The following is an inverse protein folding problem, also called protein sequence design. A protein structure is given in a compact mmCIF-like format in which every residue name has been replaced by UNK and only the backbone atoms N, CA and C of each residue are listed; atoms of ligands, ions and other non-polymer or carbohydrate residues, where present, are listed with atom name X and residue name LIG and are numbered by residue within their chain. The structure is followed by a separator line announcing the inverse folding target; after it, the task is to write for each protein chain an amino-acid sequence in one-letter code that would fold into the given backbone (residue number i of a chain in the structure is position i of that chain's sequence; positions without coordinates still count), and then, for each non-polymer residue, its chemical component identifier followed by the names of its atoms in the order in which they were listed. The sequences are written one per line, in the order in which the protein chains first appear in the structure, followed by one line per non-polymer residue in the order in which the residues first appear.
data_IF_618457885580
#
_entry.id   IF_618457885580
#
_cell.length_a   1.000
_cell.length_b   1.000
_cell.length_c   1.000
_cell.angle_alpha   90.00
_cell.angle_beta   90.00
_cell.angle_gamma   90.00
#
_symmetry.space_group_name_H-M   'P 1'
#
loop_
_entity.id
_entity.type
_entity.pdbx_description
1 polymer ?
#
# COMPACT_ATOMS: atom_id res chain seq x y z
N UNK A 1 9.71 -18.43 -5.18
CA UNK A 1 9.12 -18.21 -6.29
C UNK A 1 7.27 -18.11 -6.35
N UNK A 2 6.63 -17.88 -5.00
CA UNK A 2 5.41 -17.83 -5.00
C UNK A 2 4.67 -16.13 -5.01
N UNK A 3 5.36 -15.59 -4.34
CA UNK A 3 5.35 -13.83 -4.64
C UNK A 3 5.03 -13.57 -6.22
N UNK A 4 5.82 -13.82 -7.04
CA UNK A 4 6.18 -13.13 -8.21
C UNK A 4 4.49 -13.59 -8.98
N UNK A 5 4.12 -14.85 -8.88
CA UNK A 5 2.08 -15.38 -9.24
C UNK A 5 1.54 -14.41 -8.98
N UNK A 6 1.62 -13.97 -7.74
CA UNK A 6 0.26 -12.89 -7.80
C UNK A 6 0.31 -11.77 -8.52
N UNK A 7 1.68 -11.39 -8.91
CA UNK A 7 1.55 -9.70 -9.81
C UNK A 7 0.95 -10.10 -10.96
N UNK A 8 0.72 -11.52 -11.01
CA UNK A 8 0.74 -11.88 -12.77
C UNK A 8 -0.47 -12.39 -12.87
N UNK A 9 -1.73 -11.75 -12.02
CA UNK A 9 -3.17 -11.80 -12.04
C UNK A 9 -3.79 -11.00 -12.74
N UNK A 10 -3.02 -9.83 -13.16
CA UNK A 10 -3.29 -8.91 -13.91
C UNK A 10 -3.27 -9.21 -15.23
N UNK A 11 -3.59 -10.19 -15.76
CA UNK A 11 -3.00 -10.64 -17.51
C UNK A 11 -4.11 -11.08 -18.01
N UNK A 12 -4.63 -10.61 -19.49
CA UNK A 12 -5.44 -10.60 -20.47
C UNK A 12 -4.95 -11.99 -21.14
N UNK A 13 -5.77 -13.10 -21.65
CA UNK A 13 -5.28 -14.00 -22.64
C UNK A 13 -5.45 -13.39 -23.94
N UNK A 14 -4.26 -13.22 -24.62
CA UNK A 14 -4.46 -13.07 -26.12
C UNK A 14 -5.12 -14.26 -26.84
N UNK A 15 -5.74 -14.09 -28.15
CA UNK A 15 -5.90 -15.31 -29.34
C UNK A 15 -5.53 -16.32 -29.18
N UNK A 16 -3.89 -16.35 -28.98
CA UNK A 16 -2.92 -17.21 -29.22
C UNK A 16 -2.32 -17.65 -27.91
N UNK A 17 -3.59 -17.47 -26.75
CA UNK A 17 -2.74 -17.70 -25.65
C UNK A 17 -1.72 -17.42 -24.58
N UNK A 18 -1.35 -16.23 -25.46
CA UNK A 18 -0.07 -15.55 -24.83
C UNK A 18 -1.15 -14.64 -23.31
N UNK A 19 -0.07 -14.42 -22.49
CA UNK A 19 -0.38 -13.63 -21.64
C UNK A 19 0.03 -12.19 -20.92
N UNK A 20 -0.60 -11.29 -21.32
CA UNK A 20 -0.26 -10.07 -21.70
C UNK A 20 -0.53 -9.03 -20.09
N UNK A 21 0.23 -8.44 -19.22
CA UNK A 21 -0.09 -7.91 -18.73
C UNK A 21 -1.19 -6.39 -18.84
N UNK A 22 -2.24 -6.19 -18.36
CA UNK A 22 -3.26 -4.78 -18.48
C UNK A 22 -2.59 -3.81 -17.59
N UNK A 23 -2.00 -3.96 -16.43
CA UNK A 23 -1.59 -2.91 -16.14
C UNK A 23 -0.22 -3.55 -15.06
N UNK A 24 1.02 -2.64 -15.22
CA UNK A 24 2.22 -3.60 -13.84
C UNK A 24 2.21 -2.46 -12.93
N UNK A 25 2.24 -2.42 -11.94
CA UNK A 25 2.53 -1.54 -11.10
C UNK A 25 4.24 -1.85 -10.22
N UNK A 26 4.94 -0.89 -10.90
CA UNK A 26 6.33 -0.92 -10.91
C UNK A 26 7.21 0.54 -9.41
N UNK A 27 7.87 -0.29 -8.76
CA UNK A 27 8.42 0.42 -7.89
C UNK A 27 9.81 1.06 -8.76
N UNK A 28 9.71 2.05 -8.24
CA UNK A 28 11.07 3.06 -8.34
C UNK A 28 11.94 3.63 -7.32
N UNK A 29 12.76 2.64 -7.33
CA UNK A 29 13.54 2.28 -6.46
C UNK A 29 14.64 3.69 -6.36
N UNK A 30 15.04 4.25 -7.26
CA UNK A 30 15.77 5.56 -7.48
C UNK A 30 15.37 6.61 -7.05
N UNK A 31 13.69 6.79 -7.17
CA UNK A 31 13.30 7.90 -6.22
C UNK A 31 13.35 7.50 -4.79
N UNK A 32 13.38 6.68 -4.12
CA UNK A 32 13.09 5.88 -2.80
C UNK A 32 14.79 6.25 -2.14
N UNK A 33 15.86 5.72 -2.96
CA UNK A 33 17.08 5.94 -2.55
C UNK A 33 17.70 7.05 -2.89
N UNK A 34 17.69 8.03 -3.78
CA UNK A 34 17.74 9.74 -3.87
C UNK A 34 17.53 10.30 -2.62
N UNK A 35 16.52 9.56 -2.22
CA UNK A 35 15.51 10.74 -1.31
C UNK A 35 16.31 10.02 0.36
N UNK A 36 16.86 8.93 0.80
CA UNK A 36 17.91 8.06 1.63
C UNK A 36 18.98 9.02 1.48
N UNK A 37 19.92 9.10 0.10
CA UNK A 37 20.75 9.87 0.03
C UNK A 37 20.79 10.82 0.11
N UNK A 38 19.62 11.55 -0.09
CA UNK A 38 19.72 12.96 0.38
C UNK A 38 19.66 13.34 1.97
N UNK A 39 18.90 12.32 2.50
CA UNK A 39 18.45 12.68 3.90
C UNK A 39 20.22 12.62 4.85
N UNK A 40 20.90 12.02 4.47
CA UNK A 40 22.21 11.08 5.23
C UNK A 40 22.98 12.48 4.56
N UNK A 41 23.09 13.04 3.35
CA UNK A 41 23.47 14.63 3.09
C UNK A 41 23.46 15.50 3.97
N UNK A 42 21.88 15.45 4.13
CA UNK A 42 21.20 16.86 4.65
C UNK A 42 21.48 16.44 6.46
N UNK A 43 22.12 15.41 6.59
CA UNK A 43 21.98 15.18 8.50
C UNK A 43 20.96 14.83 9.37
N UNK A 44 19.69 14.58 8.22
CA UNK A 44 18.61 13.94 8.89
C UNK A 44 18.21 12.79 8.83
N UNK A 45 18.78 12.06 8.76
CA UNK A 45 18.56 10.41 8.13
C UNK A 45 18.90 9.48 10.02
N UNK A 46 19.33 10.35 10.62
CA UNK A 46 19.23 9.49 12.08
C UNK A 46 18.83 10.70 13.06
N UNK A 47 17.78 11.92 12.63
CA UNK A 47 16.94 12.49 13.76
C UNK A 47 15.93 11.86 13.68
N UNK A 48 15.57 10.47 13.65
CA UNK A 48 14.14 10.07 14.15
C UNK A 48 14.37 9.63 15.43
N UNK A 49 13.60 10.15 16.45
CA UNK A 49 13.57 8.82 17.89
C UNK A 49 13.15 7.97 17.78
N UNK A 50 14.54 7.85 18.33
CA UNK A 50 14.56 5.93 18.70
C UNK A 50 15.83 4.94 18.00
N UNK A 51 16.04 5.29 16.80
CA UNK A 51 16.78 4.74 15.52
C UNK A 51 15.62 4.08 14.87
N UNK A 52 14.66 3.94 14.85
CA UNK A 52 13.54 3.33 13.80
C UNK A 52 13.55 3.22 12.50
N UNK A 53 13.62 1.94 12.16
CA UNK A 53 13.42 2.07 10.61
C UNK A 53 12.92 3.08 10.20
N UNK A 54 12.62 3.92 9.16
CA UNK A 54 11.96 5.15 8.18
C UNK A 54 11.02 3.61 7.50
N UNK A 55 9.87 3.89 7.40
CA UNK A 55 8.51 3.57 6.89
C UNK A 55 8.68 4.84 6.62
N UNK A 56 8.76 4.71 4.79
CA UNK A 56 8.04 5.83 3.64
C UNK A 56 6.84 4.97 3.33
N UNK A 57 5.95 5.72 3.29
CA UNK A 57 4.43 5.42 2.82
C UNK A 57 4.33 6.10 1.52
N UNK A 58 4.92 5.85 0.79
CA UNK A 58 4.90 6.84 -1.18
C UNK A 58 4.23 5.47 -2.30
N UNK A 59 3.37 6.33 -2.64
CA UNK A 59 2.95 5.93 -3.74
C UNK A 59 3.26 6.55 -4.85
N UNK A 60 1.98 6.83 -5.97
CA UNK A 60 2.15 7.17 -7.63
C UNK A 60 2.23 8.87 -7.67
N UNK A 61 1.75 9.86 -6.06
CA UNK A 61 1.95 10.88 -5.93
C UNK A 61 3.45 11.37 -5.41
N UNK A 62 4.37 10.89 -5.07
CA UNK A 62 5.69 10.82 -5.04
C UNK A 62 6.38 10.46 -5.75
N UNK A 63 5.96 9.56 -6.84
CA UNK A 63 6.85 8.98 -8.19
C UNK A 63 7.06 7.81 -8.07
N UNK A 64 7.20 7.39 -6.78
CA UNK A 64 8.23 6.05 -6.04
C UNK A 64 7.33 5.02 -6.41
N UNK A 65 5.93 5.17 -7.06
CA UNK A 65 5.42 4.55 -7.93
C UNK A 65 4.76 4.91 -9.16
N UNK A 66 4.79 3.66 -10.11
CA UNK A 66 4.42 3.97 -11.71
C UNK A 66 3.17 2.72 -12.29
N UNK A 67 2.87 2.96 -12.80
CA UNK A 67 1.43 1.94 -13.36
C UNK A 67 2.57 1.97 -15.49
N UNK A 68 2.70 0.87 -15.74
CA UNK A 68 3.28 0.89 -16.92
C UNK A 68 1.80 -0.17 -17.78
N UNK A 69 1.41 0.78 -18.86
CA UNK A 69 0.54 -0.23 -19.38
C UNK A 69 0.92 -0.27 -21.00
N UNK A 70 0.36 -1.61 -21.25
CA UNK A 70 0.59 -2.22 -22.61
C UNK A 70 0.16 -1.25 -23.67
N UNK A 71 1.07 -0.98 -24.54
CA UNK A 71 1.05 -0.16 -25.66
C UNK A 71 0.11 -0.41 -26.91
N UNK A 72 -0.39 -1.35 -26.68
CA UNK A 72 -1.96 -1.97 -27.70
C UNK A 72 -2.62 -1.13 -27.38
N UNK A 73 -3.22 -0.62 -25.76
CA UNK A 73 -4.79 -0.25 -25.21
C UNK A 73 -4.40 1.16 -26.44
N UNK A 74 -5.91 1.12 -26.43
CA UNK A 74 -6.00 2.57 -27.40
C UNK A 74 -6.39 3.76 -26.74
N UNK A 75 -6.16 4.82 -27.75
CA UNK A 75 -6.15 6.07 -26.81
C UNK A 75 -7.08 6.83 -25.79
N UNK A 76 -8.20 6.58 -25.68
CA UNK A 76 -8.91 6.70 -25.49
C UNK A 76 -9.29 6.41 -24.22
N UNK A 77 -8.47 4.91 -23.92
CA UNK A 77 -8.44 3.90 -22.65
C UNK A 77 -7.13 4.48 -21.86
N UNK A 78 -5.67 5.25 -22.40
CA UNK A 78 -4.78 5.40 -22.29
C UNK A 78 -5.21 6.73 -21.49
N UNK A 79 -6.27 7.91 -22.10
CA UNK A 79 -6.51 9.05 -21.71
C UNK A 79 -6.74 8.77 -20.28
N UNK A 80 -8.07 8.30 -20.23
CA UNK A 80 -8.57 7.65 -18.90
C UNK A 80 -8.03 7.13 -17.89
N UNK A 81 -6.78 6.20 -18.26
CA UNK A 81 -6.21 5.96 -17.09
C UNK A 81 -5.33 6.93 -16.58
N UNK A 82 -4.91 8.02 -17.34
CA UNK A 82 -4.10 8.95 -17.03
C UNK A 82 -4.97 10.13 -16.74
N UNK A 83 -5.81 10.05 -16.31
CA UNK A 83 -6.32 10.86 -15.77
C UNK A 83 -6.89 10.70 -14.03
N UNK A 84 -7.16 9.11 -14.31
CA UNK A 84 -7.44 8.87 -13.35
C UNK A 84 -5.95 8.04 -12.28
N UNK A 85 -4.97 8.28 -12.52
CA UNK A 85 -3.51 8.59 -11.89
C UNK A 85 -3.70 10.12 -11.69
N UNK A 86 -3.42 11.11 -12.12
CA UNK A 86 -3.83 12.42 -11.87
C UNK A 86 -4.32 12.88 -10.65
N UNK A 87 -6.43 11.93 -10.61
CA UNK A 87 -7.15 12.56 -9.89
C UNK A 87 -6.49 12.22 -9.00
N UNK A 88 -6.07 10.64 -8.40
CA UNK A 88 -5.60 9.94 -7.85
C UNK A 88 -4.60 10.52 -6.78
N UNK A 89 -3.68 11.69 -7.47
CA UNK A 89 -2.05 11.87 -7.04
C UNK A 89 -2.80 13.18 -6.72
N UNK A 90 -3.42 13.97 -6.85
CA UNK A 90 -4.13 15.34 -6.51
C UNK A 90 -5.23 14.89 -5.19
N UNK A 91 -5.49 13.61 -5.41
CA UNK A 91 -6.34 13.30 -4.43
C UNK A 91 -8.09 13.74 -4.42
N UNK A 92 -8.40 13.89 -5.36
CA UNK A 92 -9.46 14.55 -6.09
C UNK A 92 -10.44 12.75 -6.02
N UNK A 93 -9.69 11.68 -6.47
CA UNK A 93 -10.34 9.84 -6.00
C UNK A 93 -9.45 9.25 -4.82
N UNK A 94 -10.39 8.82 -3.84
CA UNK A 94 -9.76 8.24 -2.46
C UNK A 94 -9.92 6.84 -2.85
N UNK A 95 -9.21 6.21 -2.64
CA UNK A 95 -8.58 4.63 -2.98
C UNK A 95 -9.92 3.77 -1.80
N UNK A 96 -9.86 4.57 -0.76
CA UNK A 96 -10.88 4.10 0.72
C UNK A 96 -12.23 5.25 0.42
N UNK A 97 -13.25 4.55 1.23
CA UNK A 97 -14.20 5.25 1.48
C UNK A 97 -14.10 6.09 2.48
N UNK A 98 -14.66 7.28 2.69
CA UNK A 98 -14.71 8.04 4.21
C UNK A 98 -15.19 7.36 5.24
N UNK A 99 -16.29 6.49 4.93
CA UNK A 99 -16.98 5.75 5.89
C UNK A 99 -16.60 4.12 5.39
N UNK A 100 -16.86 3.72 6.40
CA UNK A 100 -16.47 1.84 6.20
C UNK A 100 -17.16 1.09 7.17
N UNK A 101 -17.83 -0.15 7.15
CA UNK A 101 -18.50 -0.81 8.13
C UNK A 101 -17.61 -1.80 7.81
N UNK A 102 -17.04 -2.33 9.36
CA UNK A 102 -16.46 -3.71 9.72
C UNK A 102 -17.59 -4.63 10.13
N UNK A 103 -16.85 -5.90 10.39
CA UNK A 103 -17.97 -7.02 10.58
C UNK A 103 -18.76 -6.57 11.89
N UNK A 104 -20.04 -7.01 11.55
CA UNK A 104 -20.98 -6.68 13.01
C UNK A 104 -21.38 -5.31 12.75
N UNK A 105 -21.27 -4.56 11.76
CA UNK A 105 -21.63 -3.33 11.68
C UNK A 105 -21.12 -2.17 11.91
N UNK A 106 -20.39 -2.26 12.77
CA UNK A 106 -19.88 -1.10 13.05
C UNK A 106 -19.09 -0.08 11.80
N UNK A 107 -19.47 1.35 12.18
CA UNK A 107 -18.85 1.85 11.26
C UNK A 107 -17.55 2.55 11.91
N UNK A 108 -16.86 2.91 10.93
CA UNK A 108 -15.22 3.27 10.98
C UNK A 108 -15.42 4.49 9.95
N UNK A 109 -14.58 5.51 10.60
CA UNK A 109 -14.00 6.46 9.38
C UNK A 109 -12.89 7.54 10.12
N UNK A 110 -12.37 7.38 8.91
CA UNK A 110 -10.70 8.38 9.12
C UNK A 110 -10.74 9.55 10.14
N UNK A 111 -10.15 10.15 11.02
CA UNK A 111 -9.87 10.76 11.74
C UNK A 111 -9.99 12.25 11.12
N UNK A 112 -9.41 12.53 10.06
CA UNK A 112 -9.02 13.57 9.12
C UNK A 112 -10.44 13.57 7.86
N UNK A 113 -11.32 12.67 8.13
CA UNK A 113 -12.01 12.48 6.07
C UNK A 113 -11.14 11.69 5.03
N UNK A 114 -9.46 10.99 5.60
CA UNK A 114 -8.96 10.71 4.80
C UNK A 114 -8.34 9.74 5.59
N UNK A 115 -7.95 8.41 5.34
CA UNK A 115 -7.38 7.08 5.91
C UNK A 115 -5.93 7.65 5.77
N UNK A 116 -5.14 8.04 6.88
CA UNK A 116 -3.63 8.23 6.96
C UNK A 116 -2.64 7.02 6.77
N UNK A 117 -1.42 7.04 5.99
CA UNK A 117 -0.98 5.83 6.19
C UNK A 117 -1.10 5.05 7.59
N UNK A 118 -0.69 5.71 8.48
CA UNK A 118 -0.33 5.43 10.33
C UNK A 118 -1.62 4.63 10.48
N UNK A 119 -3.42 5.18 9.85
CA UNK A 119 -4.71 4.75 10.24
C UNK A 119 -4.60 3.15 9.54
N UNK A 120 -4.51 3.02 8.57
CA UNK A 120 -4.35 2.25 7.29
C UNK A 120 -3.65 1.04 8.13
N UNK A 121 -2.08 1.18 8.39
CA UNK A 121 -1.08 0.13 9.41
C UNK A 121 -1.77 -0.21 10.53
N UNK A 122 -2.65 0.61 11.23
CA UNK A 122 -2.49 0.15 12.31
C UNK A 122 -4.38 -0.19 12.91
N UNK A 123 -5.07 -0.74 11.21
CA UNK A 123 -6.01 -1.28 11.11
C UNK A 123 -6.63 -2.35 11.46
N UNK A 124 -7.46 -2.79 12.64
CA UNK A 124 -7.52 -3.57 13.29
C UNK A 124 -8.62 -4.62 13.41
N UNK A 125 -9.24 -4.15 12.24
CA UNK A 125 -10.77 -4.77 11.53
C UNK A 125 -10.78 -4.78 9.97
N UNK A 126 -11.90 -5.97 9.74
CA UNK A 126 -11.75 -6.00 8.55
C UNK A 126 -13.17 -5.71 7.94
N UNK A 127 -13.15 -5.32 6.77
CA UNK A 127 -14.48 -4.57 6.01
C UNK A 127 -15.55 -6.04 6.57
N UNK A 128 -16.98 -5.58 6.31
CA UNK A 128 -17.98 -6.07 6.84
C UNK A 128 -18.08 -7.25 5.33
N UNK A 129 -17.65 -7.18 3.84
CA UNK A 129 -17.63 -8.38 3.08
C UNK A 129 -16.23 -9.28 2.88
N UNK A 130 -15.70 -8.75 4.00
CA UNK A 130 -14.58 -9.73 4.00
C UNK A 130 -14.81 -11.06 5.09
N UNK A 131 -14.43 -12.22 4.53
CA UNK A 131 -14.68 -13.81 5.75
C UNK A 131 -13.06 -13.62 6.28
N UNK A 132 -13.20 -14.15 7.03
CA UNK A 132 -12.39 -14.12 8.01
C UNK A 132 -12.17 -13.27 9.03
N UNK A 133 -10.91 -13.69 9.90
CA UNK A 133 -10.45 -13.10 11.17
C UNK A 133 -9.11 -12.74 11.75
N UNK A 134 -8.76 -11.76 12.13
CA UNK A 134 -7.13 -10.87 11.75
C UNK A 134 -6.65 -12.07 13.09
N UNK A 135 -5.60 -12.55 12.81
CA UNK A 135 -4.77 -12.79 14.05
C UNK A 135 -4.76 -12.26 15.08
N UNK A 136 -4.72 -12.75 16.48
CA UNK A 136 -4.23 -11.93 17.39
C UNK A 136 -2.77 -12.32 17.69
N UNK A 137 -1.99 -11.41 18.65
CA UNK A 137 -0.62 -11.31 18.91
C UNK A 137 -0.46 -13.03 19.19
N UNK A 138 -1.06 -13.69 20.15
CA UNK A 138 -0.41 -14.95 20.62
C UNK A 138 -0.29 -15.75 19.72
N UNK A 139 -1.11 -15.47 18.26
CA UNK A 139 -1.16 -16.82 17.32
C UNK A 139 -0.50 -16.55 15.97
N UNK A 140 0.72 -15.18 16.47
CA UNK A 140 1.81 -14.55 15.70
C UNK A 140 2.50 -15.86 15.93
N UNK A 141 3.67 -16.19 15.05
CA UNK A 141 4.98 -16.80 14.95
C UNK A 141 6.00 -15.71 15.76
N UNK A 142 7.13 -16.06 16.10
CA UNK A 142 7.67 -15.48 17.20
C UNK A 142 8.58 -14.12 15.55
N UNK A 143 9.04 -15.29 14.50
CA UNK A 143 9.35 -13.99 13.59
C UNK A 143 8.60 -12.91 13.23
N UNK A 144 6.84 -13.27 13.06
CA UNK A 144 6.32 -12.08 12.77
C UNK A 144 5.93 -11.24 13.97
N UNK A 145 6.14 -11.71 15.51
CA UNK A 145 6.38 -10.75 16.19
C UNK A 145 6.98 -9.50 16.32
N UNK A 146 8.66 -10.07 15.93
CA UNK A 146 9.69 -9.29 16.04
C UNK A 146 10.02 -8.06 14.70
N UNK A 147 9.13 -8.49 13.80
CA UNK A 147 8.37 -7.81 12.64
C UNK A 147 7.33 -6.24 12.80
N UNK A 148 6.61 -6.88 13.86
CA UNK A 148 5.11 -6.06 14.58
C UNK A 148 5.82 -5.13 14.75
N UNK A 149 6.88 -5.05 16.05
CA UNK A 149 7.64 -4.02 17.02
C UNK A 149 8.90 -2.85 15.71
N UNK A 150 9.59 -4.01 14.70
CA UNK A 150 10.45 -3.23 13.54
C UNK A 150 9.16 -2.28 13.64
N UNK A 151 8.49 -2.88 12.76
CA UNK A 151 7.67 -1.55 12.19
C UNK A 151 6.64 -0.78 12.76
N UNK A 152 6.78 -0.48 14.14
CA UNK A 152 5.87 0.13 14.96
C UNK A 152 4.30 -0.09 15.27
N UNK A 153 3.88 -1.18 14.99
CA UNK A 153 2.51 -1.91 15.00
C UNK A 153 1.85 -2.27 16.35
N UNK A 154 2.31 -1.13 17.44
CA UNK A 154 1.86 -1.57 18.76
C UNK A 154 0.30 -1.88 18.87
N UNK A 155 -0.37 -1.80 18.08
CA UNK A 155 -1.80 -2.15 17.90
C UNK A 155 -2.53 -3.67 17.78
N UNK A 156 -1.48 -4.69 17.60
CA UNK A 156 -1.95 -5.95 17.20
C UNK A 156 -2.97 -6.24 18.35
N UNK A 157 -4.33 -6.66 18.54
CA UNK A 157 -4.67 -7.73 19.37
C UNK A 157 -4.34 -8.14 20.35
N UNK A 158 -3.88 -8.06 21.94
CA UNK A 158 -2.94 -8.66 22.82
C UNK A 158 -1.81 -8.49 23.01
N UNK A 159 -1.25 -7.30 22.02
CA UNK A 159 0.25 -6.98 22.48
C UNK A 159 0.17 -6.67 24.13
N UNK A 160 1.26 -6.63 24.28
CA UNK A 160 2.04 -6.36 25.89
C UNK A 160 2.14 -4.79 25.53
N UNK A 161 1.89 -4.13 26.56
CA UNK A 161 1.86 -2.66 26.47
C UNK A 161 3.66 -2.80 27.33
#
# INVERSE_FOLDING_TARGET
PLRRQRQMCIRDSLPDGVLQPLGLPEWRWDVFFTEIVRSVFAGTWDSAPGGRAINYWWGLKSGAERVEYPTRLNDGTMQLLKMAERQLCDGEIQVFPTESYSQGHALHHAASGIYTPKELMEMDWLEECVEGELPSYDELDAKTRSLLNINGLDNVKGTPQ
#
